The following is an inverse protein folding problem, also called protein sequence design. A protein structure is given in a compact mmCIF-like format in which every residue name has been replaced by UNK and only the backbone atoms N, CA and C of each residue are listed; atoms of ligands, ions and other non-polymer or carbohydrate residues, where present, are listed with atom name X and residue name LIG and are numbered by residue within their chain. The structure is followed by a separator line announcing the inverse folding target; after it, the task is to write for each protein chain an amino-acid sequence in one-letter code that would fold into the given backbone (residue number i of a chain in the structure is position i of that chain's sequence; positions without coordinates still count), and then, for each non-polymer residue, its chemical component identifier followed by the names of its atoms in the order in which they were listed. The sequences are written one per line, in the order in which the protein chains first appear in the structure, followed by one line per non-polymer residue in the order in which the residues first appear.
data_IF_158949669650
#
_entry.id   IF_158949669650
#
_cell.length_a   1.000
_cell.length_b   1.000
_cell.length_c   1.000
_cell.angle_alpha   90.00
_cell.angle_beta   90.00
_cell.angle_gamma   90.00
#
_symmetry.space_group_name_H-M   'P 1'
#
loop_
_entity.id
_entity.type
_entity.pdbx_description
1 polymer ?
#
# COMPACT_ATOMS: atom_id res chain seq x y z
N UNK A 1 19.32 -9.10 -40.35
CA UNK A 1 19.31 -10.65 -39.73
C UNK A 1 19.52 -10.43 -38.08
N UNK A 2 18.27 -9.79 -37.54
CA UNK A 2 17.87 -10.21 -36.42
C UNK A 2 17.23 -10.92 -35.62
N UNK A 3 17.92 -12.00 -35.06
CA UNK A 3 17.84 -12.96 -34.20
C UNK A 3 16.73 -12.85 -33.32
N UNK A 4 15.42 -12.62 -33.23
CA UNK A 4 14.47 -12.24 -32.08
C UNK A 4 13.88 -13.51 -31.65
N UNK A 5 14.89 -14.60 -31.24
CA UNK A 5 14.40 -15.67 -30.55
C UNK A 5 13.75 -15.10 -29.16
N UNK A 6 12.43 -14.53 -28.80
CA UNK A 6 11.81 -14.15 -27.44
C UNK A 6 11.38 -15.89 -27.18
N UNK A 7 12.28 -16.51 -26.18
CA UNK A 7 11.50 -17.23 -25.55
C UNK A 7 10.37 -17.22 -24.45
N UNK A 8 8.94 -17.97 -24.37
CA UNK A 8 8.26 -17.47 -23.67
C UNK A 8 8.38 -18.40 -22.86
N UNK A 9 7.45 -18.07 -21.32
CA UNK A 9 7.88 -18.52 -20.09
C UNK A 9 7.21 -20.09 -19.96
N UNK A 10 6.52 -20.19 -20.76
CA UNK A 10 6.12 -22.06 -21.17
C UNK A 10 7.40 -22.68 -21.77
N UNK A 11 8.20 -22.36 -22.49
CA UNK A 11 9.23 -22.56 -23.09
C UNK A 11 10.47 -23.18 -21.82
N UNK A 12 10.42 -21.79 -21.19
CA UNK A 12 11.15 -22.04 -20.06
C UNK A 12 10.79 -23.34 -19.00
N UNK A 13 9.13 -23.38 -18.60
CA UNK A 13 9.10 -24.37 -17.55
C UNK A 13 8.97 -25.42 -18.56
N UNK A 14 9.22 -26.10 -19.77
CA UNK A 14 9.27 -27.29 -20.51
C UNK A 14 10.63 -27.19 -20.86
N UNK A 15 11.92 -26.43 -20.61
CA UNK A 15 13.47 -26.89 -20.39
C UNK A 15 13.31 -27.24 -19.39
N UNK A 16 13.03 -26.65 -18.33
CA UNK A 16 13.07 -27.29 -17.16
C UNK A 16 12.59 -28.47 -16.63
N UNK A 17 11.27 -28.64 -17.33
CA UNK A 17 10.81 -30.09 -16.97
C UNK A 17 11.85 -31.19 -17.81
N UNK A 18 12.24 -30.85 -19.28
CA UNK A 18 13.31 -31.70 -19.84
C UNK A 18 14.61 -31.65 -18.94
N UNK A 19 14.78 -30.89 -18.53
CA UNK A 19 15.87 -31.12 -17.51
C UNK A 19 15.64 -32.11 -16.49
N UNK A 20 14.47 -31.40 -15.63
CA UNK A 20 14.06 -32.67 -14.41
C UNK A 20 14.44 -33.60 -15.07
N UNK A 21 13.68 -34.04 -16.37
CA UNK A 21 13.48 -35.78 -16.67
C UNK A 21 15.06 -35.76 -17.25
N UNK A 22 15.59 -35.64 -17.87
CA UNK A 22 16.77 -36.04 -18.08
C UNK A 22 17.29 -36.34 -16.88
N UNK A 23 17.55 -35.64 -15.95
CA UNK A 23 17.95 -35.80 -14.13
C UNK A 23 17.86 -37.17 -14.08
N UNK A 24 16.27 -37.09 -13.53
CA UNK A 24 15.75 -38.00 -13.24
C UNK A 24 16.17 -39.85 -13.88
N UNK A 25 16.05 -39.52 -15.64
CA UNK A 25 16.16 -40.43 -16.28
C UNK A 25 17.77 -41.23 -16.36
N UNK A 26 18.72 -40.14 -16.06
CA UNK A 26 20.00 -40.57 -15.95
C UNK A 26 20.28 -41.26 -14.22
N UNK A 27 19.49 -40.74 -13.29
CA UNK A 27 19.12 -41.59 -11.86
C UNK A 27 18.89 -42.63 -12.53
N UNK A 28 17.79 -43.00 -12.84
CA UNK A 28 17.12 -44.24 -13.14
C UNK A 28 17.79 -45.35 -14.23
N UNK A 29 18.38 -44.77 -15.00
CA UNK A 29 19.56 -45.26 -15.94
C UNK A 29 20.63 -45.95 -15.16
N UNK A 30 20.79 -44.90 -13.88
CA UNK A 30 21.89 -46.12 -12.87
C UNK A 30 21.99 -46.60 -12.28
N UNK A 31 20.73 -47.15 -11.92
CA UNK A 31 20.39 -47.78 -10.47
C UNK A 31 20.25 -49.40 -11.01
N UNK A 32 21.13 -49.61 -12.44
CA UNK A 32 21.40 -50.93 -13.00
C UNK A 32 22.46 -51.08 -13.37
N UNK A 33 23.77 -50.40 -12.32
CA UNK A 33 25.11 -50.96 -12.74
C UNK A 33 26.02 -50.75 -11.65
N UNK A 34 26.86 -51.81 -11.07
CA UNK A 34 27.63 -51.85 -10.12
C UNK A 34 28.60 -50.68 -9.63
N UNK A 35 28.43 -49.70 -10.34
CA UNK A 35 29.66 -48.71 -10.80
C UNK A 35 29.54 -47.50 -10.12
N UNK A 36 28.68 -47.33 -9.23
CA UNK A 36 27.81 -46.22 -8.52
C UNK A 36 28.83 -44.99 -8.02
N UNK A 37 29.82 -45.76 -7.86
CA UNK A 37 30.80 -44.07 -7.22
C UNK A 37 31.71 -43.09 -8.16
N UNK A 38 31.98 -44.44 -9.51
CA UNK A 38 32.83 -42.93 -10.51
C UNK A 38 31.53 -41.94 -11.32
N UNK A 39 30.30 -42.58 -10.88
CA UNK A 39 29.26 -41.51 -11.71
C UNK A 39 28.84 -40.50 -10.90
N UNK A 40 28.81 -40.58 -9.70
CA UNK A 40 28.50 -39.28 -9.23
C UNK A 40 29.54 -37.95 -9.61
N UNK A 41 30.97 -37.95 -9.66
CA UNK A 41 31.54 -36.89 -9.82
C UNK A 41 31.00 -36.46 -11.06
N UNK A 42 30.36 -37.23 -11.72
CA UNK A 42 30.07 -36.76 -13.51
C UNK A 42 28.88 -36.26 -13.30
N UNK A 43 28.12 -36.39 -12.76
CA UNK A 43 26.57 -35.92 -12.57
C UNK A 43 26.86 -34.28 -11.54
N UNK A 44 27.88 -34.85 -10.74
CA UNK A 44 27.94 -33.41 -10.01
C UNK A 44 27.98 -32.34 -10.54
N UNK A 45 29.40 -32.37 -11.75
CA UNK A 45 29.89 -31.35 -12.68
C UNK A 45 28.72 -31.00 -13.38
N UNK A 46 28.51 -32.12 -14.12
CA UNK A 46 27.22 -31.61 -14.77
C UNK A 46 25.97 -30.69 -14.75
N UNK A 47 25.35 -31.36 -13.38
CA UNK A 47 23.90 -30.36 -12.45
C UNK A 47 24.93 -28.77 -12.52
N UNK A 48 26.32 -28.73 -12.18
CA UNK A 48 26.90 -27.50 -11.57
C UNK A 48 26.99 -26.87 -13.13
N UNK A 49 27.67 -27.11 -14.28
CA UNK A 49 27.60 -26.30 -15.55
C UNK A 49 26.13 -26.05 -16.11
N UNK A 50 24.97 -26.69 -15.90
CA UNK A 50 23.34 -26.85 -16.13
C UNK A 50 23.59 -25.37 -15.75
N UNK A 51 23.41 -25.49 -13.60
CA UNK A 51 22.94 -24.50 -13.04
C UNK A 51 23.64 -22.84 -13.20
N UNK A 52 24.95 -23.05 -13.67
CA UNK A 52 25.50 -22.18 -14.22
C UNK A 52 25.22 -21.43 -15.27
N UNK A 53 24.84 -22.05 -16.41
CA UNK A 53 24.49 -21.49 -17.43
C UNK A 53 23.31 -21.01 -17.08
N UNK A 54 22.24 -21.98 -16.15
CA UNK A 54 20.43 -20.71 -15.99
C UNK A 54 20.53 -19.59 -15.20
N UNK A 55 21.74 -19.84 -14.45
CA UNK A 55 21.91 -18.09 -13.89
C UNK A 55 22.38 -16.95 -14.65
N UNK A 56 23.44 -17.56 -15.67
CA UNK A 56 23.63 -16.60 -17.02
C UNK A 56 22.50 -15.96 -17.16
N UNK A 57 21.99 -16.94 -17.89
CA UNK A 57 20.54 -16.93 -18.75
C UNK A 57 20.08 -15.57 -18.02
N UNK A 58 19.57 -16.34 -16.92
CA UNK A 58 18.04 -15.42 -15.75
C UNK A 58 18.75 -13.89 -15.48
N UNK A 59 20.05 -14.01 -15.41
CA UNK A 59 20.72 -12.77 -15.42
C UNK A 59 20.97 -11.86 -16.57
N UNK A 60 20.91 -12.18 -18.16
CA UNK A 60 20.72 -11.81 -19.11
C UNK A 60 19.17 -11.15 -19.77
N UNK A 61 18.04 -11.51 -18.80
CA UNK A 61 17.07 -11.42 -19.39
C UNK A 61 15.94 -10.44 -18.43
N UNK A 62 16.43 -10.49 -17.47
CA UNK A 62 16.22 -9.08 -16.49
C UNK A 62 16.41 -7.55 -16.89
N UNK A 63 17.32 -7.56 -17.94
CA UNK A 63 17.59 -5.95 -18.72
C UNK A 63 16.76 -5.60 -19.40
N UNK A 64 15.34 -6.80 -20.18
CA UNK A 64 14.21 -6.19 -20.76
C UNK A 64 13.42 -5.66 -20.14
N UNK A 65 12.75 -6.53 -18.77
CA UNK A 65 11.29 -6.17 -18.27
C UNK A 65 11.49 -4.90 -17.34
N UNK A 66 12.86 -4.79 -16.70
CA UNK A 66 12.74 -3.86 -15.81
C UNK A 66 12.74 -2.49 -16.26
N UNK A 67 12.41 -1.82 -17.41
CA UNK A 67 12.90 -0.49 -18.18
C UNK A 67 11.31 -0.30 -18.59
N UNK A 68 10.41 -0.85 -18.71
CA UNK A 68 9.18 -0.82 -19.35
C UNK A 68 8.38 -0.43 -17.64
N UNK A 69 8.46 -1.41 -17.03
CA UNK A 69 8.14 -1.40 -15.33
C UNK A 69 7.87 -0.10 -15.10
N UNK A 70 9.43 0.37 -14.64
CA UNK A 70 9.64 1.42 -14.58
C UNK A 70 8.46 2.90 -14.93
N UNK A 71 8.90 2.86 -16.16
CA UNK A 71 7.85 3.82 -17.04
C UNK A 71 6.52 3.80 -16.64
N UNK A 72 5.64 2.69 -16.57
CA UNK A 72 4.43 2.42 -16.67
C UNK A 72 4.46 2.61 -15.05
N UNK A 73 4.94 2.53 -14.02
CA UNK A 73 5.11 2.40 -12.75
C UNK A 73 4.76 4.01 -12.54
N UNK A 74 5.65 4.96 -13.15
CA UNK A 74 5.85 6.17 -12.65
C UNK A 74 4.54 6.91 -13.62
N UNK A 75 4.18 6.63 -14.68
CA UNK A 75 2.49 7.12 -15.48
C UNK A 75 1.51 6.52 -14.17
N UNK A 76 1.38 5.35 -13.94
CA UNK A 76 0.89 4.98 -12.72
C UNK A 76 0.57 5.91 -11.52
N UNK A 77 1.44 6.06 -11.06
CA UNK A 77 2.02 7.04 -9.72
C UNK A 77 1.55 7.98 -9.59
N UNK A 78 2.12 9.17 -10.99
CA UNK A 78 1.40 10.10 -11.44
C UNK A 78 -0.15 9.97 -11.26
N UNK A 79 -0.83 9.10 -11.75
CA UNK A 79 -2.24 9.07 -11.92
C UNK A 79 -2.67 8.54 -10.60
N UNK A 80 -2.36 8.01 -9.43
CA UNK A 80 -2.58 7.51 -7.88
C UNK A 80 -2.72 8.94 -7.42
N UNK A 81 -1.36 9.25 -7.71
CA UNK A 81 -1.16 10.86 -7.18
C UNK A 81 -2.38 12.23 -7.45
N UNK A 82 -2.88 12.02 -8.71
CA UNK A 82 -3.69 12.47 -8.86
C UNK A 82 -5.43 12.76 -8.27
N UNK A 83 -5.34 11.04 -8.18
CA UNK A 83 -6.38 10.34 -7.99
C UNK A 83 -6.77 10.78 -6.30
N UNK A 84 -5.20 10.49 -5.57
CA UNK A 84 -5.72 10.83 -4.21
C UNK A 84 -5.55 12.38 -3.76
N UNK A 85 -5.06 13.18 -4.45
CA UNK A 85 -5.22 14.85 -4.56
C UNK A 85 -6.63 15.02 -4.21
N UNK A 86 -7.36 14.68 -5.68
CA UNK A 86 -8.72 14.37 -5.80
C UNK A 86 -10.05 13.71 -4.86
N UNK A 87 -9.21 13.08 -4.22
CA UNK A 87 -9.97 12.19 -2.91
C UNK A 87 -9.83 12.76 -1.78
N UNK A 88 -8.88 13.30 -1.50
CA UNK A 88 -8.32 14.39 -0.44
C UNK A 88 -9.22 15.56 -0.73
N UNK A 89 -9.47 16.18 -1.41
CA UNK A 89 -10.26 16.75 -1.69
C UNK A 89 -11.91 16.98 -1.60
N UNK A 90 -12.13 15.51 -2.36
CA UNK A 90 -13.58 15.21 -2.02
C UNK A 90 -13.48 14.37 -0.25
N UNK A 91 -13.03 13.83 -0.12
CA UNK A 91 -12.72 13.46 1.30
C UNK A 91 -12.88 15.03 2.61
N UNK A 92 -12.32 15.96 2.28
CA UNK A 92 -12.36 17.20 3.01
C UNK A 92 -13.71 17.82 2.64
N UNK A 93 -14.65 17.31 1.62
CA UNK A 93 -16.01 18.01 1.24
C UNK A 93 -17.02 16.87 1.95
N UNK A 94 -17.02 15.26 2.37
CA UNK A 94 -17.70 14.89 3.30
C UNK A 94 -18.00 15.69 4.39
N UNK A 95 -18.58 16.76 4.53
CA UNK A 95 -18.76 17.91 5.82
C UNK A 95 -20.07 16.86 6.57
N UNK A 96 -19.09 16.61 7.54
CA UNK A 96 -19.68 15.79 8.55
C UNK A 96 -21.19 15.82 8.61
N UNK A 97 -21.70 17.33 8.27
CA UNK A 97 -22.96 17.57 8.40
C UNK A 97 -23.95 16.99 7.08
N UNK A 98 -23.20 16.86 5.88
CA UNK A 98 -23.97 15.99 4.53
C UNK A 98 -24.32 14.27 5.30
N UNK A 99 -22.88 14.11 5.81
CA UNK A 99 -23.40 12.33 6.10
C UNK A 99 -24.47 11.92 7.74
N UNK A 100 -24.36 13.50 8.77
CA UNK A 100 -25.46 13.64 9.50
C UNK A 100 -26.61 13.63 8.95
N UNK A 101 -27.28 14.70 7.84
CA UNK A 101 -28.55 14.57 7.09
C UNK A 101 -28.49 13.33 6.10
N UNK A 102 -28.04 12.69 5.37
CA UNK A 102 -28.01 11.86 4.68
C UNK A 102 -28.29 10.54 6.01
N UNK A 103 -27.40 10.38 6.99
CA UNK A 103 -27.96 8.99 8.23
C UNK A 103 -29.22 9.33 8.74
N UNK A 104 -29.75 11.00 8.95
CA UNK A 104 -30.86 11.10 9.51
C UNK A 104 -31.93 10.66 8.74
N UNK A 105 -31.66 11.34 7.48
CA UNK A 105 -32.99 10.98 6.02
C UNK A 105 -33.34 9.22 6.09
N UNK A 106 -31.85 8.65 5.91
CA UNK A 106 -31.72 6.80 5.67
C UNK A 106 -32.91 6.46 6.96
N UNK A 107 -32.41 6.78 8.33
CA UNK A 107 -33.35 6.36 9.41
C UNK A 107 -34.45 6.89 9.46
N UNK A 108 -35.06 7.99 8.84
CA UNK A 108 -36.22 8.59 8.83
C UNK A 108 -37.22 7.40 8.14
N UNK A 109 -36.44 7.05 6.94
CA UNK A 109 -37.15 6.15 6.03
C UNK A 109 -37.25 4.76 6.41
N UNK A 110 -36.31 4.70 7.06
CA UNK A 110 -36.39 3.27 8.17
C UNK A 110 -37.02 3.05 9.24
N UNK A 111 -37.35 3.98 9.97
CA UNK A 111 -38.42 4.43 10.63
C UNK A 111 -39.69 4.35 10.14
N UNK A 112 -39.99 4.95 9.24
CA UNK A 112 -41.31 4.63 8.62
C UNK A 112 -42.24 3.75 8.03
N UNK A 113 -40.71 2.83 7.35
CA UNK A 113 -40.72 1.35 7.36
C UNK A 113 -40.97 0.21 8.29
N UNK A 114 -40.69 0.68 9.47
CA UNK A 114 -40.83 -0.35 10.94
C UNK A 114 -41.86 -0.16 11.39
N UNK A 115 -42.40 1.42 11.34
CA UNK A 115 -43.60 1.80 11.93
C UNK A 115 -45.25 1.00 11.34
N UNK A 116 -44.98 0.82 9.98
CA UNK A 116 -45.76 0.07 9.11
C UNK A 116 -46.06 -0.95 9.33
N UNK A 117 -44.71 -1.71 9.39
CA UNK A 117 -44.44 -3.37 9.50
C UNK A 117 -44.78 -3.57 11.45
N UNK A 118 -44.60 -2.59 12.80
CA UNK A 118 -44.40 -3.27 13.45
C UNK A 118 -46.13 -2.75 14.18
N UNK A 119 -46.58 -1.83 13.23
CA UNK A 119 -48.48 -1.86 13.45
C UNK A 119 -48.70 -2.80 13.19
N UNK A 120 -48.75 -3.82 12.51
CA UNK A 120 -49.58 -5.04 11.76
C UNK A 120 -48.88 -6.44 12.86
N UNK A 121 -47.91 -6.11 14.22
CA UNK A 121 -47.52 -7.35 14.76
C UNK A 121 -46.70 -6.72 16.31
N UNK A 122 -47.89 -6.72 17.14
CA UNK A 122 -47.75 -6.68 19.07
C UNK A 122 -47.93 -5.08 19.28
N UNK A 123 -48.43 -5.47 20.95
CA UNK A 123 -48.95 -4.73 21.67
C UNK A 123 -47.71 -3.92 22.51
N UNK A 124 -47.34 -3.52 21.91
CA UNK A 124 -46.06 -2.27 22.39
C UNK A 124 -46.49 -0.72 21.89
N UNK A 125 -46.52 -0.01 23.01
CA UNK A 125 -47.53 1.83 22.63
C UNK A 125 -46.56 2.30 21.95
N UNK A 126 -46.60 2.63 20.42
CA UNK A 126 -46.06 3.22 19.55
C UNK A 126 -45.09 4.50 20.30
N UNK A 127 -45.80 4.92 21.01
CA UNK A 127 -45.54 6.25 21.67
C UNK A 127 -44.06 6.05 23.25
N UNK A 128 -43.74 4.85 23.46
CA UNK A 128 -42.73 4.44 24.12
C UNK A 128 -41.87 3.75 23.17
N UNK A 129 -41.76 3.33 22.28
CA UNK A 129 -40.96 2.93 21.02
C UNK A 129 -39.91 4.52 20.32
N UNK A 130 -41.41 5.79 20.43
CA UNK A 130 -40.82 6.94 19.99
C UNK A 130 -39.67 7.52 20.97
N UNK A 131 -40.58 7.24 21.83
CA UNK A 131 -39.40 7.90 23.15
C UNK A 131 -38.00 7.40 23.28
N UNK A 132 -38.09 6.21 23.52
CA UNK A 132 -37.06 5.70 23.43
C UNK A 132 -35.93 5.79 22.47
N UNK A 133 -36.25 5.79 21.46
CA UNK A 133 -35.29 5.73 20.12
C UNK A 133 -35.14 7.25 19.86
N UNK A 134 -36.08 7.85 20.19
CA UNK A 134 -35.74 9.77 20.13
C UNK A 134 -34.45 10.20 21.47
N UNK A 135 -34.41 9.39 22.33
CA UNK A 135 -33.79 9.29 23.31
C UNK A 135 -32.20 8.73 23.46
N UNK A 136 -32.08 7.60 22.52
CA UNK A 136 -30.69 7.23 22.43
C UNK A 136 -30.62 7.77 20.52
N UNK A 137 -31.32 8.32 19.69
CA UNK A 137 -30.49 9.17 18.65
C UNK A 137 -29.88 10.38 19.32
N UNK A 138 -30.57 10.73 20.01
CA UNK A 138 -30.04 11.85 20.58
C UNK A 138 -28.65 12.02 21.71
N UNK A 139 -28.29 10.50 22.17
CA UNK A 139 -27.28 10.23 22.49
C UNK A 139 -26.13 9.58 21.85
N UNK A 140 -26.86 8.84 20.94
CA UNK A 140 -25.85 8.99 19.56
C UNK A 140 -25.23 9.83 18.87
N UNK A 141 -26.13 11.28 18.71
CA UNK A 141 -25.40 12.14 18.15
C UNK A 141 -24.49 13.27 18.86
N UNK A 142 -24.76 13.46 20.03
CA UNK A 142 -23.60 13.53 21.15
C UNK A 142 -22.26 12.64 21.02
N UNK A 143 -22.30 11.18 21.24
CA UNK A 143 -21.72 10.67 21.09
C UNK A 143 -20.78 10.67 20.23
N UNK A 144 -20.90 10.53 18.65
CA UNK A 144 -20.58 11.30 17.47
C UNK A 144 -19.98 12.37 17.45
N UNK A 145 -20.66 13.48 17.88
CA UNK A 145 -19.70 14.85 18.07
C UNK A 145 -18.63 14.58 18.93
N UNK A 146 -18.55 14.36 20.13
CA UNK A 146 -18.01 13.54 21.23
C UNK A 146 -16.45 13.53 20.20
N UNK A 147 -16.89 11.54 19.90
CA UNK A 147 -15.52 11.13 19.08
C UNK A 147 -14.88 11.98 17.53
N UNK A 148 -16.07 12.65 17.03
CA UNK A 148 -15.21 13.81 15.85
C UNK A 148 -14.40 14.49 16.19
N UNK A 149 -14.69 15.00 17.50
CA UNK A 149 -14.05 16.34 18.08
C UNK A 149 -12.54 15.93 18.96
N UNK A 150 -12.48 14.26 19.13
CA UNK A 150 -11.34 13.90 19.76
C UNK A 150 -10.01 13.43 18.86
N UNK A 151 -10.53 12.93 17.84
CA UNK A 151 -10.27 12.35 16.44
C UNK A 151 -9.42 13.72 15.99
N UNK A 152 -10.29 14.96 15.93
CA UNK A 152 -9.57 15.92 15.26
C UNK A 152 -8.36 16.43 15.96
N UNK A 153 -8.41 16.19 17.62
CA UNK A 153 -7.12 16.47 18.64
C UNK A 153 -5.98 15.62 18.56
N UNK A 154 -6.67 14.43 18.00
CA UNK A 154 -5.52 12.57 18.16
C UNK A 154 -4.81 13.23 17.13
N UNK A 155 -5.25 13.74 16.28
CA UNK A 155 -4.37 14.25 14.56
C UNK A 155 -2.80 15.54 14.75
N UNK A 156 -3.20 15.92 16.15
CA UNK A 156 -2.77 16.85 16.80
C UNK A 156 -1.35 15.98 17.97
N UNK A 157 -0.89 14.49 17.58
CA UNK A 157 0.11 14.62 18.46
C UNK A 157 1.35 15.56 17.53
N UNK A 158 1.85 15.86 18.57
CA UNK A 158 3.18 17.54 18.46
C UNK A 158 4.12 17.03 17.83
N UNK A 159 4.35 17.12 16.33
CA UNK A 159 5.12 17.08 15.28
C UNK A 159 5.60 18.50 15.72
N UNK A 160 6.82 18.59 16.35
CA UNK A 160 7.74 19.93 16.27
C UNK A 160 7.06 20.56 14.49
N UNK A 161 7.22 19.92 14.06
CA UNK A 161 7.30 20.08 12.28
C UNK A 161 5.45 19.75 11.80
N UNK A 162 5.57 20.87 11.01
CA UNK A 162 3.92 20.68 10.02
C UNK A 162 4.52 20.72 8.32
N UNK A 163 3.12 20.16 7.86
CA UNK A 163 3.62 20.16 6.18
C UNK A 163 3.12 21.97 5.80
N UNK A 164 3.92 22.71 5.29
CA UNK A 164 4.00 24.17 5.03
C UNK A 164 5.13 24.65 5.91
N UNK A 165 5.40 24.37 6.79
CA UNK A 165 6.40 24.80 7.95
C UNK A 165 7.95 25.33 7.04
N UNK A 166 8.26 26.76 7.00
CA UNK A 166 9.74 27.00 6.62
C UNK A 166 10.61 26.25 7.76
N UNK A 167 11.88 25.73 7.45
CA UNK A 167 12.87 25.45 7.93
C UNK A 167 13.92 25.56 7.42
N UNK A 168 15.33 26.17 7.74
CA UNK A 168 16.18 26.65 7.64
C UNK A 168 17.55 25.55 8.15
N UNK A 169 18.25 25.12 7.18
CA UNK A 169 19.29 24.00 6.92
C UNK A 169 20.54 24.41 7.21
N UNK A 170 21.38 24.16 7.78
CA UNK A 170 23.09 24.99 7.99
C UNK A 170 23.75 25.00 6.97
N UNK A 171 23.34 24.08 5.85
CA UNK A 171 24.11 23.43 4.57
C UNK A 171 23.00 24.39 3.10
N UNK A 172 22.35 24.23 3.55
CA UNK A 172 20.81 23.77 2.41
C UNK A 172 19.85 25.20 2.28
N UNK A 173 20.34 26.27 3.10
CA UNK A 173 19.31 27.48 3.20
C UNK A 173 18.01 26.83 3.78
N UNK A 174 17.36 27.99 3.38
CA UNK A 174 15.58 27.28 3.62
C UNK A 174 15.13 26.56 2.50
N UNK A 175 14.35 25.64 3.15
CA UNK A 175 13.24 25.04 2.59
C UNK A 175 11.98 24.88 3.55
N UNK A 176 11.09 24.58 2.11
CA UNK A 176 9.78 24.23 2.78
C UNK A 176 9.09 22.31 3.09
N UNK A 177 8.47 22.35 4.44
CA UNK A 177 8.46 21.03 4.81
C UNK A 177 7.29 20.53 3.88
N UNK A 178 7.59 19.37 3.16
CA UNK A 178 6.57 19.16 2.02
C UNK A 178 5.52 17.94 2.45
N UNK A 179 6.34 16.80 3.73
CA UNK A 179 5.86 15.64 4.09
C UNK A 179 6.17 15.51 5.71
N UNK A 180 5.23 14.79 6.50
CA UNK A 180 6.27 14.91 8.10
C UNK A 180 5.22 12.90 8.29
N UNK A 181 6.66 12.27 8.34
CA UNK A 181 6.26 10.64 8.49
C UNK A 181 6.46 10.37 9.82
N UNK A 182 5.96 9.81 10.32
CA UNK A 182 6.67 8.73 11.79
C UNK A 182 6.07 9.67 13.17
N UNK A 183 6.55 9.16 14.32
CA UNK A 183 6.16 9.72 15.65
C UNK A 183 7.33 10.09 16.47
N UNK A 184 7.65 11.29 17.08
CA UNK A 184 8.33 11.59 18.15
C UNK A 184 10.20 11.66 17.40
N UNK A 185 10.33 10.54 17.64
CA UNK A 185 11.89 10.15 17.84
C UNK A 185 12.35 10.07 15.98
N UNK A 186 11.38 9.12 15.34
CA UNK A 186 11.79 8.88 14.06
C UNK A 186 10.69 9.65 13.14
N UNK A 187 10.97 10.69 13.58
CA UNK A 187 9.88 12.21 12.28
C UNK A 187 11.16 11.63 10.75
N UNK A 188 10.66 11.48 9.77
CA UNK A 188 11.33 11.65 8.45
C UNK A 188 10.41 12.90 7.98
N UNK A 189 11.65 13.43 7.58
CA UNK A 189 10.58 14.87 6.95
C UNK A 189 11.12 14.99 5.19
N UNK A 190 10.14 15.44 4.35
CA UNK A 190 10.73 15.47 3.29
C UNK A 190 10.43 17.23 2.95
N UNK A 191 11.75 17.76 3.14
CA UNK A 191 11.68 19.25 2.71
C UNK A 191 12.20 19.65 1.75
N UNK A 192 11.46 20.59 0.53
CA UNK A 192 11.98 21.35 -0.64
C UNK A 192 13.05 22.10 -0.01
N UNK A 193 14.34 22.24 -0.94
CA UNK A 193 15.14 23.40 -0.64
C UNK A 193 15.20 23.69 -2.03
N UNK A 194 15.23 25.21 -2.32
CA UNK A 194 14.79 25.97 -3.97
C UNK A 194 16.12 25.60 -4.79
N UNK A 195 17.38 25.40 -4.32
CA UNK A 195 18.65 25.38 -4.90
C UNK A 195 19.11 23.98 -5.30
N UNK A 196 18.42 23.19 -3.96
CA UNK A 196 19.15 21.65 -4.25
C UNK A 196 17.85 20.84 -4.29
N UNK A 197 16.47 20.75 -4.23
CA UNK A 197 15.45 20.01 -4.50
C UNK A 197 15.04 19.54 -3.34
N UNK A 198 14.09 18.35 -2.87
CA UNK A 198 13.56 17.80 -2.12
C UNK A 198 14.60 16.67 -1.20
N UNK A 199 14.72 16.85 0.11
CA UNK A 199 15.86 16.15 0.75
C UNK A 199 14.78 15.51 1.98
N UNK A 200 14.65 14.25 2.23
CA UNK A 200 14.38 13.18 3.28
C UNK A 200 15.44 13.34 4.63
N UNK A 201 14.95 13.89 5.11
CA UNK A 201 15.73 14.10 6.32
C UNK A 201 14.69 13.32 8.10
N UNK A 202 15.76 12.69 8.65
CA UNK A 202 15.54 12.74 10.26
C UNK A 202 15.76 13.66 11.21
N UNK A 203 14.51 14.64 11.60
CA UNK A 203 14.79 15.75 12.19
C UNK A 203 14.98 15.80 13.37
N UNK A 204 15.24 14.38 14.48
CA UNK A 204 16.24 14.13 15.51
C UNK A 204 17.90 14.16 15.03
N UNK A 205 18.00 14.03 13.76
CA UNK A 205 19.67 14.36 13.17
C UNK A 205 19.64 15.22 12.62
N UNK A 206 18.83 15.92 11.66
CA UNK A 206 18.77 17.13 10.92
C UNK A 206 19.44 18.22 12.28
N UNK A 207 20.48 19.14 11.63
CA UNK A 207 20.84 20.33 11.89
C UNK A 207 19.50 21.21 11.10
N UNK A 208 18.65 21.38 11.44
CA UNK A 208 17.51 22.11 11.06
C UNK A 208 16.87 22.97 12.08
N UNK A 209 16.22 24.51 11.76
CA UNK A 209 15.78 25.35 12.93
C UNK A 209 14.41 25.65 12.35
N UNK A 210 12.97 25.70 13.07
CA UNK A 210 11.62 26.52 12.58
C UNK A 210 11.85 27.62 12.24
N UNK A 211 11.71 28.09 11.33
CA UNK A 211 11.39 29.69 10.74
C UNK A 211 10.09 30.41 10.93
N UNK A 212 9.08 29.92 10.57
CA UNK A 212 7.83 29.60 10.73
C UNK A 212 7.29 28.85 10.91
#
# INVERSE_FOLDING_TARGET
MRNDSRWRDRDWKWLVGILIGILILLVASFYNSDKVETNFSIISSAVSIALALVAIFIALDQSKDNKNLSSEMNATISIMHEKLNNVGEKVNKIDADILLKVLEQKMETVSEEMTENVANKSDISVEELNKLYSSELKQIKQELNHMLKETSKSNTMTTKYRVGDEVIHRKWGIGSVQKVIGTEKATELDIDFPEIGTKRLLAAFAPIEKVS
#
